data_IF_692484583953
#
_entry.id   IF_692484583953
#
_cell.length_a   1.000
_cell.length_b   1.000
_cell.length_c   1.000
_cell.angle_alpha   90.00
_cell.angle_beta   90.00
_cell.angle_gamma   90.00
#
_symmetry.space_group_name_H-M   'P 1'
#
loop_
_entity.id
_entity.type
_entity.pdbx_description
1 polymer ?
#
# COMPACT_ATOMS: atom_id res chain seq x y z
N UNK A 1 1.30 -6.05 22.21
CA UNK A 1 0.91 -4.42 21.61
C UNK A 1 0.45 -4.62 20.42
N UNK A 2 -0.56 -4.13 19.95
CA UNK A 2 -1.34 -4.46 19.06
C UNK A 2 -0.89 -3.36 17.65
N UNK A 3 -0.19 -3.73 16.50
CA UNK A 3 0.88 -3.55 15.63
C UNK A 3 -0.21 -3.51 14.41
N UNK A 4 -0.41 -2.20 14.12
CA UNK A 4 -1.33 -2.01 12.79
C UNK A 4 -0.10 -1.69 11.66
N UNK A 5 -0.32 -1.83 10.77
CA UNK A 5 0.80 -1.72 9.47
C UNK A 5 0.02 -1.62 8.51
N UNK A 6 0.33 0.17 7.90
CA UNK A 6 0.14 0.69 7.01
C UNK A 6 0.39 0.34 5.09
N UNK A 7 0.71 -0.55 4.34
CA UNK A 7 1.69 -0.15 3.21
C UNK A 7 1.31 1.04 2.13
N UNK A 8 2.01 2.34 2.31
CA UNK A 8 1.57 3.35 1.23
C UNK A 8 1.93 2.47 -0.44
N UNK A 9 0.75 2.47 -1.45
CA UNK A 9 0.94 1.93 -2.32
C UNK A 9 0.39 2.76 -3.33
N UNK A 10 0.13 3.84 -3.63
CA UNK A 10 -0.52 4.68 -4.27
C UNK A 10 0.45 6.05 -4.83
N UNK A 11 0.08 6.63 -5.94
CA UNK A 11 0.56 7.66 -5.86
C UNK A 11 0.49 8.25 -7.88
N UNK A 12 0.99 9.04 -8.80
CA UNK A 12 1.03 9.44 -9.57
C UNK A 12 1.91 8.65 -10.90
N UNK A 13 3.07 7.45 -10.23
CA UNK A 13 4.06 7.01 -11.37
C UNK A 13 4.81 7.87 -12.28
N UNK A 14 4.68 9.55 -11.91
CA UNK A 14 5.16 10.11 -12.95
C UNK A 14 6.57 9.82 -13.22
N UNK A 15 7.15 9.46 -12.66
CA UNK A 15 9.06 9.10 -12.73
C UNK A 15 9.29 7.72 -13.54
N UNK A 16 8.52 6.59 -13.32
CA UNK A 16 8.67 5.15 -13.54
C UNK A 16 7.47 4.93 -14.51
N UNK A 17 6.64 5.72 -14.68
CA UNK A 17 5.41 5.56 -15.73
C UNK A 17 4.57 4.43 -15.54
N UNK A 18 5.29 3.57 -14.59
CA UNK A 18 4.33 2.53 -14.75
C UNK A 18 4.06 2.19 -12.61
N UNK A 19 3.29 1.06 -12.06
CA UNK A 19 2.74 1.73 -10.70
C UNK A 19 4.19 0.78 -10.00
N UNK A 20 4.96 1.40 -9.29
CA UNK A 20 6.55 0.67 -8.38
C UNK A 20 5.28 -0.54 -7.82
N UNK A 21 4.58 -0.21 -6.86
CA UNK A 21 4.31 -1.42 -5.92
C UNK A 21 3.96 -2.60 -7.05
N UNK A 22 3.60 -2.78 -8.29
CA UNK A 22 3.31 -4.02 -9.11
C UNK A 22 4.56 -4.31 -9.60
N UNK A 23 5.67 -3.62 -9.49
CA UNK A 23 7.03 -4.32 -10.29
C UNK A 23 7.47 -5.60 -10.17
N UNK A 24 7.81 -6.54 -10.97
CA UNK A 24 8.54 -7.41 -10.32
C UNK A 24 10.06 -7.11 -9.68
N UNK A 25 10.35 -7.75 -8.82
CA UNK A 25 11.30 -7.69 -8.76
C UNK A 25 11.91 -9.27 -7.89
N UNK A 26 13.10 -10.10 -8.34
CA UNK A 26 13.13 -11.51 -8.56
C UNK A 26 11.84 -12.38 -8.20
N UNK A 27 11.06 -12.03 -9.53
CA UNK A 27 10.09 -12.71 -10.07
C UNK A 27 8.40 -12.60 -8.91
N UNK A 28 8.80 -11.53 -8.06
CA UNK A 28 7.44 -11.56 -7.44
C UNK A 28 7.35 -9.68 -6.73
N UNK A 29 5.91 -9.43 -7.24
CA UNK A 29 5.59 -7.97 -6.91
C UNK A 29 6.54 -7.08 -5.53
N UNK A 30 6.75 -5.84 -5.88
CA UNK A 30 7.62 -5.25 -4.76
C UNK A 30 6.77 -5.29 -3.43
N UNK A 31 5.31 -5.04 -3.64
CA UNK A 31 4.37 -4.76 -2.58
C UNK A 31 4.18 -6.15 -2.00
N UNK A 32 4.04 -7.04 -2.40
CA UNK A 32 3.95 -8.46 -2.10
C UNK A 32 5.25 -8.61 -1.10
N UNK A 33 6.59 -8.63 -2.08
CA UNK A 33 7.85 -8.63 -0.94
C UNK A 33 7.54 -7.69 0.75
N UNK A 34 7.45 -6.43 0.16
CA UNK A 34 6.75 -5.83 1.55
C UNK A 34 5.94 -6.80 2.54
N UNK A 35 4.89 -6.84 2.37
CA UNK A 35 3.88 -7.49 2.87
C UNK A 35 4.58 -8.90 3.56
N UNK A 36 4.40 -9.99 2.96
CA UNK A 36 5.57 -11.21 3.29
C UNK A 36 6.18 -10.43 4.62
N UNK A 37 7.45 -9.43 4.60
CA UNK A 37 8.51 -9.15 5.64
C UNK A 37 7.54 -8.52 6.60
N UNK A 38 6.60 -7.71 6.69
CA UNK A 38 5.81 -7.34 7.87
C UNK A 38 5.19 -8.65 8.61
N UNK A 39 4.51 -9.57 7.48
CA UNK A 39 3.16 -10.43 7.96
C UNK A 39 3.94 -10.95 9.97
N UNK A 40 5.07 -11.52 9.81
CA UNK A 40 5.63 -11.69 11.30
C UNK A 40 5.25 -10.97 12.37
N UNK A 41 5.07 -9.54 12.39
CA UNK A 41 5.25 -8.44 13.41
C UNK A 41 4.07 -7.32 13.59
N UNK A 42 3.13 -7.92 11.92
CA UNK A 42 2.32 -6.58 12.07
C UNK A 42 1.05 -8.00 12.45
N UNK A 43 0.01 -7.66 13.41
CA UNK A 43 -1.17 -8.01 13.84
C UNK A 43 -2.18 -7.40 12.82
N UNK A 44 -2.20 -6.67 11.84
CA UNK A 44 -3.51 -6.14 10.74
C UNK A 44 -2.24 -5.65 9.52
N UNK A 45 -2.53 -5.86 8.67
CA UNK A 45 -1.92 -4.84 6.91
C UNK A 45 -2.96 -4.38 6.69
N UNK A 46 -3.18 -3.25 6.44
CA UNK A 46 -3.69 -2.33 5.64
C UNK A 46 -2.93 -2.00 3.88
N UNK A 47 -3.32 -1.61 3.12
CA UNK A 47 -3.35 -0.69 2.00
C UNK A 47 -3.55 0.85 1.57
N UNK A 48 -3.09 1.91 1.06
CA UNK A 48 -3.47 2.81 0.74
C UNK A 48 -3.48 2.72 -0.46
N UNK A 49 -3.73 3.30 -1.59
CA UNK A 49 -3.56 3.15 -3.23
C UNK A 49 -4.55 4.53 -3.55
N UNK A 50 -4.07 5.08 -4.55
CA UNK A 50 -5.41 5.87 -5.87
C UNK A 50 -5.66 4.68 -6.52
N UNK A 51 -5.35 3.35 -6.69
CA UNK A 51 -6.11 2.14 -7.83
C UNK A 51 -6.11 0.96 -6.87
N UNK A 52 -7.15 0.90 -6.15
CA UNK A 52 -7.43 -0.09 -5.27
C UNK A 52 -7.16 -1.53 -5.93
N UNK A 53 -7.71 -1.36 -7.22
CA UNK A 53 -8.32 -2.82 -8.05
C UNK A 53 -6.98 -3.35 -8.45
N UNK A 54 -5.73 -2.45 -8.45
CA UNK A 54 -4.52 -3.73 -8.96
C UNK A 54 -3.70 -4.27 -8.07
N UNK A 55 -4.45 -4.36 -6.43
CA UNK A 55 -3.98 -5.18 -5.32
C UNK A 55 -4.88 -5.97 -4.76
N UNK A 56 -6.04 -6.24 -5.97
CA UNK A 56 -6.84 -7.71 -5.12
C UNK A 56 -6.65 -9.13 -4.67
N UNK A 57 -5.23 -9.17 -5.93
CA UNK A 57 -4.46 -10.66 -5.76
C UNK A 57 -3.57 -10.72 -4.04
N UNK A 58 -3.75 -9.78 -3.55
CA UNK A 58 -2.97 -9.81 -2.17
C UNK A 58 -4.02 -10.12 -1.02
N UNK A 59 -5.04 -10.07 -1.47
CA UNK A 59 -6.13 -10.37 -0.05
C UNK A 59 -6.17 -9.90 1.00
N UNK A 60 -6.04 -8.51 1.02
CA UNK A 60 -5.87 -7.19 1.82
C UNK A 60 -6.62 -6.32 1.63
N UNK A 61 -7.51 -5.80 2.82
CA UNK A 61 -8.33 -4.24 2.95
C UNK A 61 -6.95 -3.08 2.29
N UNK A 62 -7.81 -2.19 1.22
CA UNK A 62 -7.15 -1.65 -0.16
C UNK A 62 -7.80 -0.67 0.41
N UNK A 63 -7.92 0.85 0.97
CA UNK A 63 -8.58 2.19 1.18
C UNK A 63 -7.82 3.36 0.26
N UNK A 64 -8.73 3.92 -0.42
CA UNK A 64 -8.35 5.03 -1.44
C UNK A 64 -8.12 6.50 -0.46
N UNK A 65 -7.36 7.09 -1.07
CA UNK A 65 -7.21 8.60 0.09
C UNK A 65 -8.07 9.45 -0.23
N UNK A 66 -8.53 9.63 1.57
CA UNK A 66 -9.82 10.86 1.48
C UNK A 66 -9.38 11.89 1.09
N UNK A 67 -8.09 12.18 1.26
CA UNK A 67 -7.67 13.28 0.31
C UNK A 67 -6.53 13.42 -0.81
N UNK A 68 -6.98 13.23 -1.99
CA UNK A 68 -5.97 12.63 -3.00
C UNK A 68 -5.55 14.00 -3.59
N UNK A 69 -4.32 13.64 -4.54
CA UNK A 69 -3.20 14.51 -4.90
C UNK A 69 -2.38 15.11 -3.48
N UNK A 70 -2.33 14.83 -2.60
CA UNK A 70 -1.31 14.97 -1.25
C UNK A 70 -0.58 14.06 -0.93
N UNK A 71 0.29 13.34 -2.14
CA UNK A 71 1.08 12.46 -2.11
C UNK A 71 0.86 11.59 -0.22
N UNK A 72 2.27 11.11 -0.25
CA UNK A 72 2.18 10.73 0.86
C UNK A 72 1.37 10.76 2.24
N UNK A 73 1.29 12.09 2.09
CA UNK A 73 0.93 12.84 3.28
C UNK A 73 -0.67 12.95 3.46
N UNK A 74 -1.28 12.70 2.25
CA UNK A 74 -3.11 12.18 1.83
C UNK A 74 -3.49 10.59 2.40
N UNK A 75 -2.12 9.81 1.93
CA UNK A 75 -1.94 8.08 2.40
C UNK A 75 -2.02 8.15 3.68
N UNK A 76 -1.34 9.01 4.28
CA UNK A 76 -1.01 9.19 5.93
C UNK A 76 -2.02 9.59 6.48
N UNK A 77 -2.36 10.45 6.66
CA UNK A 77 -3.95 10.65 6.77
C UNK A 77 -4.77 9.41 7.15
N UNK A 78 -5.14 8.57 6.12
CA UNK A 78 -6.13 7.96 5.43
C UNK A 78 -5.93 6.94 6.46
N UNK A 79 -3.89 6.72 6.46
CA UNK A 79 -3.88 5.34 7.13
C UNK A 79 -4.29 5.88 8.69
N UNK A 80 -4.08 6.85 9.18
CA UNK A 80 -4.41 7.08 11.16
C UNK A 80 -5.73 7.19 10.95
N UNK A 81 -6.66 7.30 9.97
CA UNK A 81 -7.98 7.61 10.11
C UNK A 81 -9.01 6.02 10.35
N UNK A 82 -8.84 5.24 9.64
CA UNK A 82 -8.72 3.68 8.82
C UNK A 82 -8.08 2.60 10.23
N UNK A 83 -6.89 2.87 10.94
CA UNK A 83 -6.57 2.14 11.62
C UNK A 83 -7.22 2.28 12.61
#
# INVERSE_FOLDING_TARGET
>A
MKLTVVVQAGGQSRRMGSNKALLPFLGKPLIQRVIDRLRPVAEEILITSNRPEDFEFLNLPVFSDFLPGYGALGGLLTALTIS
#
